data_IF_105455886242
#
_entry.id   IF_105455886242
#
_cell.length_a   1.000
_cell.length_b   1.000
_cell.length_c   1.000
_cell.angle_alpha   90.00
_cell.angle_beta   90.00
_cell.angle_gamma   90.00
#
_symmetry.space_group_name_H-M   'P 1'
#
loop_
_entity.id
_entity.type
_entity.pdbx_description
1 polymer ?
#
# COMPACT_ATOMS: atom_id res chain seq x y z
N UNK A 1 -25.53 -2.12 15.18
CA UNK A 1 -24.24 -1.65 14.45
C UNK A 1 -23.93 -2.61 13.52
N UNK A 2 -24.34 -2.81 12.28
CA UNK A 2 -23.52 -3.51 11.02
C UNK A 2 -21.99 -3.05 10.89
N UNK A 3 -21.34 -4.02 11.38
CA UNK A 3 -20.05 -4.08 10.42
C UNK A 3 -20.06 -4.53 8.96
N UNK A 4 -19.46 -3.09 8.26
CA UNK A 4 -18.84 -3.66 7.07
C UNK A 4 -18.39 -5.12 6.89
N UNK A 5 -19.31 -6.09 5.93
CA UNK A 5 -18.35 -7.30 5.63
C UNK A 5 -17.24 -7.48 5.23
N UNK A 6 -17.48 -6.28 3.88
CA UNK A 6 -15.68 -6.25 3.46
C UNK A 6 -14.51 -6.09 4.72
N UNK A 7 -15.16 -5.18 6.03
CA UNK A 7 -13.70 -5.46 7.03
C UNK A 7 -13.38 -6.37 7.74
N UNK A 8 -14.29 -7.51 7.52
CA UNK A 8 -13.98 -8.95 7.52
C UNK A 8 -13.27 -9.80 6.76
N UNK A 9 -13.31 -9.35 5.00
CA UNK A 9 -11.99 -9.87 4.75
C UNK A 9 -11.02 -9.16 4.69
N UNK A 10 -10.81 -8.39 5.29
CA UNK A 10 -9.36 -7.23 5.30
C UNK A 10 -8.39 -7.87 6.49
N UNK A 11 -9.21 -8.35 7.86
CA UNK A 11 -8.80 -9.03 9.02
C UNK A 11 -9.35 -10.68 8.76
N UNK A 12 -9.67 -11.20 7.54
CA UNK A 12 -10.13 -12.97 7.32
C UNK A 12 -8.53 -13.33 8.01
N UNK A 13 -8.75 -14.60 8.43
CA UNK A 13 -7.09 -15.56 8.55
C UNK A 13 -7.13 -16.21 7.13
N UNK A 14 -6.16 -15.75 7.18
CA UNK A 14 -5.30 -16.18 5.63
C UNK A 14 -5.27 -17.81 5.54
N UNK A 15 -5.94 -18.45 6.65
CA UNK A 15 -6.01 -19.82 6.98
C UNK A 15 -7.16 -20.67 5.74
N UNK A 16 -8.39 -19.33 5.31
CA UNK A 16 -9.16 -19.68 4.55
C UNK A 16 -9.36 -19.04 3.06
N UNK A 17 -8.10 -18.67 2.53
CA UNK A 17 -7.71 -17.87 1.13
C UNK A 17 -7.46 -19.68 0.57
N UNK A 18 -8.10 -19.38 -0.52
CA UNK A 18 -7.86 -20.43 -1.96
C UNK A 18 -8.27 -19.64 -2.69
N UNK A 19 -7.11 -20.65 -3.81
CA UNK A 19 -6.79 -20.16 -5.63
C UNK A 19 -6.36 -18.30 -4.98
N UNK A 20 -5.45 -17.64 -4.30
CA UNK A 20 -4.82 -16.83 -4.02
C UNK A 20 -3.23 -17.21 -4.69
N UNK A 21 -2.82 -18.46 -3.98
CA UNK A 21 -1.15 -18.80 -4.47
C UNK A 21 -0.97 -17.81 -5.23
N UNK A 22 -0.82 -18.50 -6.38
CA UNK A 22 -0.34 -18.41 -8.01
C UNK A 22 -0.18 -16.80 -8.57
N UNK A 23 -1.47 -16.32 -8.17
CA UNK A 23 -1.62 -14.93 -8.56
C UNK A 23 -0.86 -14.00 -8.00
N UNK A 24 -0.52 -14.53 -6.50
CA UNK A 24 0.71 -13.36 -5.61
C UNK A 24 1.73 -13.82 -6.02
N UNK A 25 2.23 -15.07 -6.04
CA UNK A 25 3.40 -15.70 -6.02
C UNK A 25 4.26 -14.86 -7.45
N UNK A 26 3.30 -14.86 -8.76
CA UNK A 26 3.84 -14.07 -9.83
C UNK A 26 4.07 -12.73 -9.51
N UNK A 27 3.11 -12.22 -8.50
CA UNK A 27 2.97 -10.61 -8.53
C UNK A 27 4.31 -10.30 -7.65
N UNK A 28 4.47 -10.96 -6.71
CA UNK A 28 5.75 -10.94 -5.90
C UNK A 28 6.81 -10.60 -6.73
N UNK A 29 7.12 -12.00 -7.55
CA UNK A 29 8.19 -12.21 -8.55
C UNK A 29 8.57 -10.82 -9.42
N UNK A 30 7.56 -10.48 -9.88
CA UNK A 30 7.62 -9.40 -10.82
C UNK A 30 8.13 -8.19 -10.09
N UNK A 31 7.10 -7.95 -8.84
CA UNK A 31 7.54 -6.89 -7.82
C UNK A 31 9.38 -6.48 -7.32
N UNK A 32 9.63 -7.90 -7.05
CA UNK A 32 10.61 -7.99 -6.91
C UNK A 32 11.93 -8.28 -7.85
N UNK A 33 11.59 -8.73 -8.64
CA UNK A 33 12.78 -8.54 -9.84
C UNK A 33 13.45 -7.67 -10.32
N UNK A 34 15.20 -7.64 -9.79
CA UNK A 34 15.53 -6.45 -10.70
C UNK A 34 16.03 -6.80 -12.11
N UNK A 35 15.14 -5.48 -12.60
CA UNK A 35 15.65 -5.17 -14.23
C UNK A 35 17.44 -5.27 -14.40
N UNK A 36 18.10 -5.83 -15.27
CA UNK A 36 18.92 -5.74 -15.58
C UNK A 36 19.85 -4.29 -16.32
N UNK A 37 19.09 -3.64 -16.10
CA UNK A 37 19.38 -1.70 -15.77
C UNK A 37 19.32 -1.14 -14.76
N UNK A 38 20.94 -0.87 -14.74
CA UNK A 38 21.82 -0.04 -13.33
C UNK A 38 21.10 1.02 -12.65
N UNK A 39 19.34 1.43 -13.25
CA UNK A 39 18.72 2.10 -12.68
C UNK A 39 17.64 2.00 -12.03
N UNK A 40 16.75 2.08 -10.31
CA UNK A 40 15.65 1.79 -10.19
C UNK A 40 14.87 2.15 -10.75
N UNK A 41 13.89 1.65 -11.63
CA UNK A 41 12.93 2.27 -12.25
C UNK A 41 11.77 1.94 -11.21
N UNK A 42 10.79 2.66 -11.41
CA UNK A 42 9.59 2.94 -10.52
C UNK A 42 8.52 1.71 -11.11
N UNK A 43 8.52 1.07 -10.79
CA UNK A 43 7.16 -0.18 -11.03
C UNK A 43 5.70 0.19 -10.48
N UNK A 44 4.91 0.00 -11.35
CA UNK A 44 3.52 0.49 -11.02
C UNK A 44 2.83 -1.39 -11.25
N UNK A 45 1.61 -1.56 -10.62
CA UNK A 45 1.03 -2.89 -11.05
C UNK A 45 -0.61 -2.57 -10.35
N UNK A 46 -1.11 -3.24 -11.63
CA UNK A 46 -2.96 -2.81 -11.42
C UNK A 46 -3.54 -4.20 -10.79
N UNK A 47 -4.70 -4.37 -10.09
CA UNK A 47 -5.49 -5.31 -10.16
C UNK A 47 -6.58 -4.67 -10.62
N UNK A 48 -7.07 -5.63 -12.02
CA UNK A 48 -8.41 -5.10 -12.61
C UNK A 48 -9.44 -6.59 -12.77
N UNK A 49 -10.60 -6.00 -12.77
CA UNK A 49 -11.65 -6.73 -12.67
C UNK A 49 -13.39 -6.52 -11.90
N UNK A 50 -14.01 -7.32 -11.86
CA UNK A 50 -15.35 -7.73 -11.81
C UNK A 50 -15.30 -7.08 -10.02
N UNK A 51 -16.36 -6.66 -9.49
CA UNK A 51 -16.85 -6.93 -8.24
C UNK A 51 -16.83 -7.82 -7.52
N UNK A 52 -16.08 -8.83 -6.14
CA UNK A 52 -16.07 -9.55 -5.33
C UNK A 52 -15.31 -10.81 -5.55
N UNK A 53 -14.42 -10.49 -7.13
CA UNK A 53 -13.23 -11.28 -7.12
C UNK A 53 -12.24 -11.32 -6.06
N UNK A 54 -12.22 -10.52 -5.03
CA UNK A 54 -11.22 -10.55 -4.26
C UNK A 54 -9.71 -10.22 -4.82
N UNK A 55 -10.38 -8.92 -5.23
CA UNK A 55 -8.54 -8.13 -6.19
C UNK A 55 -8.16 -7.41 -4.86
N UNK A 56 -8.72 -6.89 -3.52
CA UNK A 56 -8.38 -6.29 -2.43
C UNK A 56 -7.53 -7.22 -1.71
N UNK A 57 -8.41 -8.55 -1.65
CA UNK A 57 -7.59 -9.88 -0.80
C UNK A 57 -6.19 -9.97 -1.51
N UNK A 58 -6.35 -9.98 -3.12
CA UNK A 58 -5.10 -10.54 -3.22
C UNK A 58 -4.16 -9.37 -3.59
N UNK A 59 -4.35 -8.07 -3.43
CA UNK A 59 -3.36 -7.01 -3.25
C UNK A 59 -2.76 -6.90 -1.75
N UNK A 60 -3.24 -7.37 -0.47
CA UNK A 60 -3.15 -7.58 0.77
C UNK A 60 -2.28 -8.32 1.04
N UNK A 61 -2.58 -9.59 0.12
CA UNK A 61 -1.76 -11.17 0.20
C UNK A 61 -0.32 -10.50 -0.07
N UNK A 62 -0.44 -9.95 -1.46
CA UNK A 62 1.31 -9.42 -1.97
C UNK A 62 1.49 -8.52 -0.94
N UNK A 63 1.26 -7.43 -0.49
CA UNK A 63 1.94 -6.61 0.35
C UNK A 63 2.40 -7.02 1.45
N UNK A 64 1.39 -7.98 1.94
CA UNK A 64 2.34 -8.91 3.47
C UNK A 64 3.08 -9.77 3.39
N UNK A 65 3.54 -9.88 2.12
CA UNK A 65 4.53 -10.83 1.50
C UNK A 65 5.78 -10.12 1.28
N UNK A 66 5.84 -8.94 0.59
CA UNK A 66 6.72 -7.97 0.12
C UNK A 66 6.90 -6.73 1.32
N UNK A 67 6.02 -6.84 2.12
CA UNK A 67 6.41 -5.14 2.94
C UNK A 67 7.80 -5.08 3.92
N UNK A 68 8.42 -5.85 4.28
CA UNK A 68 9.34 -6.36 5.04
C UNK A 68 10.71 -5.97 4.17
N UNK A 69 10.72 -6.28 2.30
CA UNK A 69 11.86 -5.93 2.09
C UNK A 69 12.22 -4.14 1.06
N UNK A 70 10.85 -3.68 1.46
CA UNK A 70 11.08 -1.97 1.76
C UNK A 70 11.25 -1.44 2.81
N UNK A 71 12.10 -0.66 2.79
CA UNK A 71 12.39 0.58 3.78
C UNK A 71 11.29 1.58 3.76
N UNK A 72 10.05 1.71 3.11
CA UNK A 72 9.22 2.50 3.19
C UNK A 72 7.64 1.96 2.83
N UNK A 73 6.49 1.97 3.86
CA UNK A 73 5.47 1.06 3.39
C UNK A 73 4.36 1.39 3.82
N UNK A 74 3.20 1.72 3.01
CA UNK A 74 2.07 2.20 2.97
C UNK A 74 0.95 1.51 2.53
N UNK A 75 -0.07 1.19 3.16
CA UNK A 75 -1.32 0.37 2.39
C UNK A 75 -2.24 1.14 2.88
N UNK A 76 -3.10 1.85 1.94
CA UNK A 76 -4.26 3.13 1.47
C UNK A 76 -5.68 2.62 1.28
N UNK A 77 -6.69 2.72 2.23
CA UNK A 77 -7.60 2.61 1.31
C UNK A 77 -8.57 3.81 1.53
N UNK A 78 -8.83 4.27 -0.09
CA UNK A 78 -9.35 5.27 -0.99
C UNK A 78 -10.61 4.94 -1.25
N UNK A 79 -11.68 6.01 -0.55
CA UNK A 79 -13.39 5.96 -1.11
C UNK A 79 -13.55 6.95 -1.91
N UNK A 80 -15.09 6.52 -2.84
CA UNK A 80 -15.17 6.70 -3.68
C UNK A 80 -15.48 8.25 -3.80
N UNK A 81 -15.50 8.85 -2.58
CA UNK A 81 -15.55 10.70 -2.50
C UNK A 81 -14.00 10.62 -1.23
N UNK A 82 -12.91 10.61 -2.22
CA UNK A 82 -11.41 10.56 -1.56
C UNK A 82 -11.30 12.51 -0.80
N UNK A 83 -10.79 12.56 0.41
CA UNK A 83 -10.10 13.15 1.03
C UNK A 83 -8.82 13.25 0.51
N UNK A 84 -8.30 13.92 -0.19
CA UNK A 84 -6.80 13.77 -0.57
C UNK A 84 -6.53 14.29 0.82
N UNK A 85 -6.81 15.44 1.68
CA UNK A 85 -6.17 15.77 2.66
C UNK A 85 -5.80 14.49 3.80
N UNK A 86 -6.93 13.50 3.62
CA UNK A 86 -6.33 12.84 5.02
C UNK A 86 -5.94 11.92 4.39
N UNK A 87 -5.78 11.13 3.02
CA UNK A 87 -4.96 10.38 2.52
C UNK A 87 -3.41 10.77 2.21
N UNK A 88 -2.89 11.30 1.97
CA UNK A 88 -1.97 12.03 2.39
C UNK A 88 -1.55 12.11 3.95
N UNK A 89 -1.56 12.39 4.33
CA UNK A 89 -1.57 12.23 5.61
C UNK A 89 -1.61 10.95 6.49
N UNK A 90 -2.42 9.99 6.12
CA UNK A 90 -2.09 8.63 5.87
C UNK A 90 -1.07 8.07 5.58
N UNK A 91 -0.50 8.26 3.68
CA UNK A 91 0.26 7.81 3.47
C UNK A 91 1.38 8.43 4.67
N UNK A 92 1.65 9.81 4.82
CA UNK A 92 2.88 9.97 5.53
C UNK A 92 3.11 9.11 7.11
N UNK A 93 1.92 9.32 7.82
CA UNK A 93 1.94 8.86 8.81
C UNK A 93 2.64 7.25 8.83
N UNK A 94 1.98 6.74 7.90
CA UNK A 94 2.92 5.03 7.84
C UNK A 94 4.28 4.92 7.29
N UNK A 95 4.69 6.07 5.91
CA UNK A 95 5.83 6.21 5.57
C UNK A 95 6.90 6.38 6.99
N UNK A 96 6.49 7.55 7.92
CA UNK A 96 6.75 8.32 8.92
C UNK A 96 7.45 7.32 9.93
N UNK A 97 6.38 5.93 10.52
CA UNK A 97 6.53 5.43 11.67
C UNK A 97 7.95 4.28 11.24
N UNK A 98 9.02 4.41 10.96
CA UNK A 98 10.12 4.02 10.61
C UNK A 98 11.60 4.88 11.31
N UNK A 99 11.25 6.23 11.29
CA UNK A 99 12.03 7.29 12.10
C UNK A 99 11.86 8.70 12.47
N UNK A 100 11.84 8.51 13.91
CA UNK A 100 10.62 9.40 14.70
C UNK A 100 10.64 10.72 14.15
N UNK A 101 9.59 11.39 13.89
CA UNK A 101 9.17 12.43 15.16
C UNK A 101 7.08 12.69 14.35
N UNK A 102 6.00 12.58 15.06
CA UNK A 102 5.14 12.78 14.89
C UNK A 102 5.02 14.79 14.63
N UNK A 103 5.33 14.94 13.55
CA UNK A 103 5.41 16.39 12.99
C UNK A 103 3.48 16.62 13.09
N UNK A 104 2.82 17.59 13.26
CA UNK A 104 1.87 17.88 13.60
C UNK A 104 1.43 18.34 12.02
N UNK A 105 0.63 17.33 11.51
CA UNK A 105 0.19 17.55 10.18
C UNK A 105 -0.87 18.15 9.87
N UNK A 106 -1.84 18.65 10.65
CA UNK A 106 -2.77 19.78 10.73
C UNK A 106 -2.71 20.42 9.67
N UNK A 107 -2.00 21.29 9.44
CA UNK A 107 -2.19 22.85 8.94
C UNK A 107 -1.23 22.54 7.26
N UNK A 108 -1.25 21.20 6.75
CA UNK A 108 -0.53 20.59 5.64
C UNK A 108 -1.10 21.21 4.65
N UNK A 109 -0.78 21.65 3.33
CA UNK A 109 -1.31 21.72 2.37
C UNK A 109 -0.82 20.51 1.34
N UNK A 110 -1.24 20.22 0.11
CA UNK A 110 -0.87 19.09 -0.77
C UNK A 110 0.30 19.29 -0.91
N UNK A 111 1.03 20.97 -1.32
CA UNK A 111 2.31 20.79 -1.99
C UNK A 111 3.19 20.87 -0.90
N UNK A 112 3.11 20.73 0.31
CA UNK A 112 3.88 20.62 1.71
C UNK A 112 3.85 18.77 2.37
N UNK A 113 2.50 18.50 1.74
CA UNK A 113 3.16 16.84 1.61
C UNK A 113 3.34 16.05 0.99
N UNK A 114 3.28 16.62 -0.20
CA UNK A 114 3.68 16.25 -1.27
C UNK A 114 5.25 16.66 -1.19
N UNK A 115 6.08 17.72 -0.68
CA UNK A 115 7.37 17.92 -0.28
C UNK A 115 8.13 16.88 0.77
N UNK A 116 7.36 16.66 1.54
CA UNK A 116 7.85 15.66 3.14
C UNK A 116 7.74 14.19 2.07
N UNK A 117 7.08 13.96 1.55
CA UNK A 117 7.10 12.50 1.62
C UNK A 117 8.07 12.60 0.25
N UNK A 118 8.73 13.09 -0.79
CA UNK A 118 9.43 13.36 -1.70
C UNK A 118 10.89 13.07 -0.22
N UNK A 119 10.86 13.72 0.55
CA UNK A 119 12.15 13.72 1.36
C UNK A 119 12.51 12.37 1.92
N UNK A 120 10.99 11.65 2.48
CA UNK A 120 10.97 10.69 3.51
C UNK A 120 10.99 9.54 2.60
N UNK A 121 10.94 9.56 1.18
CA UNK A 121 11.32 8.24 0.46
C UNK A 121 12.62 8.57 -0.27
N UNK A 122 13.77 9.83 -0.12
CA UNK A 122 14.94 9.63 -0.45
C UNK A 122 15.75 8.62 -0.33
N UNK A 123 16.38 8.15 -1.49
CA UNK A 123 17.34 7.38 -1.39
C UNK A 123 16.72 6.07 -1.14
N UNK A 124 15.91 5.26 -1.27
CA UNK A 124 15.41 4.52 -0.95
C UNK A 124 14.71 4.00 -1.67
#
# INVERSE_FOLDING_TARGET
MVVDPRLHALFAEEAHLVGVDGPRDDLVKWMLEEGNNSSKQRKVFSIVGFGGLGKTTLANEVYRNIKDQFDCKAFISVSQKPDIKKIMKDVISQVSCQGGSSKDTSDWDEMKSISELRVLLQNK
#
